data_IF_448497397310
#
_entry.id   IF_448497397310
#
_cell.length_a   1.000
_cell.length_b   1.000
_cell.length_c   1.000
_cell.angle_alpha   90.00
_cell.angle_beta   90.00
_cell.angle_gamma   90.00
#
_symmetry.space_group_name_H-M   'P 1'
#
loop_
_entity.id
_entity.type
_entity.pdbx_description
1 polymer ?
#
# COMPACT_ATOMS: atom_id res chain seq x y z
N UNK A 1 -5.63 20.86 -10.98
CA UNK A 1 -5.58 19.44 -11.34
C UNK A 1 -4.31 19.23 -12.17
N UNK A 2 -3.65 18.00 -11.95
CA UNK A 2 -2.21 17.77 -12.81
C UNK A 2 -2.97 17.63 -14.49
N UNK A 3 -3.88 17.27 -14.97
CA UNK A 3 -4.77 17.26 -16.34
C UNK A 3 -4.75 18.80 -16.62
N UNK A 4 -5.02 20.12 -15.67
CA UNK A 4 -4.77 20.71 -16.68
C UNK A 4 -3.80 21.78 -16.71
N UNK A 5 -2.60 21.50 -16.19
CA UNK A 5 -1.60 21.74 -16.08
C UNK A 5 -0.77 21.31 -17.59
N UNK A 6 -1.12 19.82 -17.81
CA UNK A 6 -0.55 19.27 -18.85
C UNK A 6 -1.60 20.02 -20.42
N UNK A 7 -2.76 20.23 -20.30
CA UNK A 7 -3.26 20.78 -20.92
C UNK A 7 -2.98 22.28 -21.45
N UNK A 8 -2.23 22.88 -20.58
CA UNK A 8 -1.61 24.50 -20.79
C UNK A 8 -0.42 24.03 -21.38
N UNK A 9 0.39 23.05 -20.99
CA UNK A 9 1.78 22.96 -21.45
C UNK A 9 1.42 22.75 -22.82
N UNK A 10 0.71 21.92 -23.60
CA UNK A 10 0.11 21.14 -24.66
C UNK A 10 1.15 19.90 -24.66
N UNK A 11 1.37 19.33 -23.71
CA UNK A 11 1.95 17.99 -23.38
C UNK A 11 1.31 17.23 -23.72
N UNK A 12 1.57 15.83 -24.05
CA UNK A 12 0.94 14.54 -24.07
C UNK A 12 1.33 14.14 -22.61
N UNK A 13 0.03 13.80 -22.50
CA UNK A 13 -0.64 13.55 -21.01
C UNK A 13 0.53 11.88 -20.46
N UNK A 14 0.33 11.18 -21.15
CA UNK A 14 1.20 9.41 -21.10
C UNK A 14 2.21 9.69 -21.09
N UNK A 15 3.06 10.80 -22.18
CA UNK A 15 4.42 10.61 -21.64
C UNK A 15 5.29 11.33 -20.38
N UNK A 16 4.29 12.35 -20.10
CA UNK A 16 4.98 13.51 -19.37
C UNK A 16 4.60 12.53 -17.97
N UNK A 17 3.16 11.77 -17.73
CA UNK A 17 3.12 10.81 -16.68
C UNK A 17 4.60 9.79 -16.56
N UNK A 18 4.54 9.39 -17.87
CA UNK A 18 5.90 8.18 -17.82
C UNK A 18 7.18 8.55 -17.43
N UNK A 19 7.53 10.17 -18.09
CA UNK A 19 8.46 10.58 -17.57
C UNK A 19 8.84 10.91 -16.35
N UNK A 20 7.73 10.96 -15.35
CA UNK A 20 7.55 11.55 -13.94
C UNK A 20 7.18 10.41 -13.23
N UNK A 21 7.40 8.83 -13.90
CA UNK A 21 7.33 7.46 -13.26
C UNK A 21 6.01 7.45 -13.05
N UNK A 22 5.15 7.42 -13.26
CA UNK A 22 3.23 7.32 -12.66
C UNK A 22 2.93 6.10 -13.72
N UNK A 23 3.78 5.84 -14.98
CA UNK A 23 3.80 4.80 -15.65
C UNK A 23 4.68 3.66 -15.60
N UNK A 24 4.74 2.92 -14.27
CA UNK A 24 5.28 2.29 -13.36
C UNK A 24 5.02 0.75 -14.03
N UNK A 25 5.88 0.71 -15.20
CA UNK A 25 5.80 -0.90 -15.92
C UNK A 25 6.37 -1.80 -14.94
N UNK A 26 7.22 -1.33 -13.65
CA UNK A 26 7.89 -2.37 -12.70
C UNK A 26 6.18 -2.93 -11.95
N UNK A 27 6.17 -4.02 -12.46
CA UNK A 27 5.20 -4.87 -12.02
C UNK A 27 5.74 -5.11 -10.23
N UNK A 28 4.43 -4.88 -9.68
CA UNK A 28 4.96 -5.09 -8.21
C UNK A 28 6.21 -5.51 -8.11
N UNK A 29 7.38 -5.03 -7.29
CA UNK A 29 8.92 -6.04 -7.34
C UNK A 29 8.46 -7.51 -6.83
N UNK A 30 8.47 -8.17 -7.74
CA UNK A 30 8.31 -9.75 -7.14
C UNK A 30 8.62 -9.85 -5.65
N UNK A 31 7.77 -9.42 -4.77
CA UNK A 31 8.56 -9.70 -3.69
C UNK A 31 8.41 -10.94 -2.70
N UNK A 32 9.85 -11.05 -4.10
CA UNK A 32 10.73 -12.60 -3.42
C UNK A 32 10.89 -12.12 -1.35
N UNK A 33 10.60 -13.37 -1.27
CA UNK A 33 10.03 -13.96 -0.36
C UNK A 33 11.47 -13.59 0.39
N UNK A 34 12.13 -12.90 1.19
CA UNK A 34 13.52 -13.13 1.06
C UNK A 34 14.35 -14.34 1.67
N UNK A 35 15.03 -14.77 1.49
CA UNK A 35 15.50 -16.24 1.73
C UNK A 35 15.48 -16.68 3.19
N UNK A 36 16.16 -15.15 3.75
CA UNK A 36 15.84 -16.07 5.39
C UNK A 36 14.51 -16.71 5.65
N UNK A 37 13.59 -16.50 4.93
CA UNK A 37 12.23 -17.00 5.88
C UNK A 37 12.10 -18.25 5.25
N UNK A 38 12.89 -18.53 4.22
CA UNK A 38 12.81 -20.26 3.88
C UNK A 38 13.60 -21.00 4.75
N UNK A 39 15.17 -20.10 5.17
CA UNK A 39 16.42 -20.55 5.86
C UNK A 39 15.81 -20.70 7.39
N UNK A 40 14.62 -19.94 7.89
CA UNK A 40 14.94 -19.74 9.27
C UNK A 40 13.25 -19.86 9.61
N UNK A 41 12.74 -20.66 9.68
CA UNK A 41 11.33 -20.90 10.33
C UNK A 41 10.51 -20.35 11.12
N UNK A 42 9.22 -19.26 10.67
CA UNK A 42 8.94 -18.43 11.98
C UNK A 42 8.43 -19.27 13.07
N UNK A 43 9.09 -19.32 14.32
CA UNK A 43 8.33 -19.89 15.71
C UNK A 43 7.32 -19.21 16.49
N UNK A 44 6.78 -18.65 16.00
CA UNK A 44 5.56 -17.88 16.34
C UNK A 44 4.42 -19.13 16.38
N UNK A 45 3.85 -18.73 17.17
CA UNK A 45 2.53 -20.20 17.69
C UNK A 45 1.16 -19.53 16.94
N UNK A 46 1.20 -19.02 16.28
CA UNK A 46 0.20 -17.58 14.78
C UNK A 46 0.20 -16.29 15.59
N UNK A 47 -1.49 -16.18 15.88
CA UNK A 47 -1.51 -14.77 16.67
C UNK A 47 -3.00 -14.78 17.33
N UNK A 48 -3.53 -14.39 18.50
CA UNK A 48 -4.44 -14.37 19.42
C UNK A 48 -5.40 -13.48 18.30
N UNK A 49 -6.87 -14.02 17.40
CA UNK A 49 -7.42 -13.29 16.64
C UNK A 49 -8.35 -12.21 17.62
N UNK A 50 -8.20 -12.59 18.53
CA UNK A 50 -9.19 -11.38 19.70
C UNK A 50 -8.62 -10.36 19.97
N UNK A 51 -7.53 -11.03 20.46
CA UNK A 51 -6.38 -9.92 21.24
C UNK A 51 -5.85 -9.34 19.57
N UNK A 52 -5.94 -9.43 18.80
CA UNK A 52 -5.06 -8.73 17.63
C UNK A 52 -5.91 -7.59 16.90
N UNK A 53 -7.25 -7.78 17.20
CA UNK A 53 -8.37 -7.62 16.43
C UNK A 53 -8.84 -6.75 17.40
N UNK A 54 -9.22 -6.45 18.60
CA UNK A 54 -8.97 -5.33 19.70
C UNK A 54 -8.14 -4.69 19.66
N UNK A 55 -6.69 -4.87 19.53
CA UNK A 55 -5.73 -4.01 19.15
C UNK A 55 -5.68 -3.02 17.98
N UNK A 56 -6.25 -3.72 16.84
CA UNK A 56 -6.41 -2.74 15.33
C UNK A 56 -7.42 -1.87 16.02
N UNK A 57 -8.56 -2.41 16.67
CA UNK A 57 -10.08 -1.35 16.31
C UNK A 57 -9.49 -0.14 17.44
N UNK A 58 -8.68 -0.58 18.48
CA UNK A 58 -8.07 0.84 19.50
C UNK A 58 -7.10 1.94 18.83
N UNK A 59 -6.17 1.06 17.71
CA UNK A 59 -5.34 1.71 17.13
C UNK A 59 -5.86 2.62 16.11
N UNK A 60 -7.27 2.04 15.27
CA UNK A 60 -8.32 2.76 14.38
C UNK A 60 -8.47 4.08 14.91
N UNK A 61 -9.09 3.77 16.15
CA UNK A 61 -9.83 4.78 17.23
C UNK A 61 -8.77 5.96 17.72
N UNK A 62 -7.42 5.16 17.83
CA UNK A 62 -6.70 6.37 18.14
C UNK A 62 -5.89 7.46 17.12
N UNK A 63 -6.58 6.84 15.82
CA UNK A 63 -5.83 8.12 14.54
C UNK A 63 -4.49 7.18 13.76
N UNK A 64 -4.12 6.16 15.01
CA UNK A 64 -2.68 5.20 14.46
C UNK A 64 -2.93 4.80 12.99
N UNK A 65 -2.98 5.56 12.16
CA UNK A 65 -3.14 4.61 10.22
C UNK A 65 -1.72 4.40 10.06
N UNK A 66 -0.67 3.46 10.62
CA UNK A 66 0.12 3.03 10.01
C UNK A 66 -0.24 1.50 9.65
N UNK A 67 -1.20 1.00 10.50
CA UNK A 67 -1.57 -0.12 9.32
C UNK A 67 -3.16 -0.48 9.20
N UNK A 68 -3.59 0.54 8.31
CA UNK A 68 -4.89 0.27 7.44
C UNK A 68 -4.98 -0.93 5.93
N UNK A 69 -5.25 -2.12 6.54
CA UNK A 69 -5.13 -3.20 5.33
C UNK A 69 -5.39 -2.31 4.29
N UNK A 70 -5.11 -2.11 2.88
CA UNK A 70 -5.77 -1.48 1.78
C UNK A 70 -6.72 -1.47 1.23
N UNK A 71 -7.87 -2.45 1.65
CA UNK A 71 -8.65 -3.30 1.19
C UNK A 71 -9.98 -2.80 1.78
N UNK A 72 -10.22 -2.15 3.12
CA UNK A 72 -11.12 -1.81 3.80
C UNK A 72 -11.28 -0.32 3.99
N UNK A 73 -11.08 1.04 2.97
CA UNK A 73 -11.80 1.95 3.12
C UNK A 73 -13.40 2.34 2.25
N UNK A 74 -14.11 0.93 2.75
CA UNK A 74 -15.24 1.03 2.71
C UNK A 74 -16.76 0.58 3.47
N UNK A 75 -16.02 1.76 4.50
CA UNK A 75 -17.32 2.07 5.71
C UNK A 75 -17.47 3.80 5.40
N UNK A 76 -18.17 4.54 4.65
CA UNK A 76 -19.04 5.74 4.75
C UNK A 76 -18.67 6.96 5.70
N UNK A 77 -18.60 8.02 4.81
CA UNK A 77 -19.79 8.56 4.62
C UNK A 77 -19.34 9.66 3.25
#
# INVERSE_FOLDING_TARGET
SISEVLTLCQADAETVLYNLGFACEKTCSTYKIPSRFFLIPSKAEGIDFTIYFESLLHRIKRGDSSYIPAGELIMEN
#
